data_IF_159026449256
#
_entry.id   IF_159026449256
#
_cell.length_a   1.000
_cell.length_b   1.000
_cell.length_c   1.000
_cell.angle_alpha   90.00
_cell.angle_beta   90.00
_cell.angle_gamma   90.00
#
_symmetry.space_group_name_H-M   'P 1'
#
loop_
_entity.id
_entity.type
_entity.pdbx_description
1 polymer ?
#
# COMPACT_ATOMS: atom_id res chain seq x y z
N UNK A 1 23.49 -22.06 -28.20
CA UNK A 1 22.67 -22.09 -27.94
C UNK A 1 21.54 -20.76 -27.14
N UNK A 2 21.01 -19.74 -27.41
CA UNK A 2 20.54 -18.81 -26.40
C UNK A 2 19.56 -19.31 -25.95
N UNK A 3 18.93 -19.47 -24.91
CA UNK A 3 17.96 -20.07 -24.58
C UNK A 3 17.04 -18.58 -24.09
N UNK A 4 16.16 -18.28 -25.58
CA UNK A 4 15.14 -16.93 -25.17
C UNK A 4 13.70 -17.53 -24.51
N UNK A 5 13.94 -16.55 -23.80
CA UNK A 5 12.70 -16.64 -22.71
C UNK A 5 11.63 -15.48 -23.12
N UNK A 6 10.48 -16.38 -23.20
CA UNK A 6 9.70 -15.45 -24.16
C UNK A 6 9.05 -14.11 -22.97
N UNK A 7 8.62 -13.20 -23.13
CA UNK A 7 8.20 -12.05 -22.01
C UNK A 7 6.69 -12.52 -21.44
N UNK A 8 6.97 -11.89 -20.21
CA UNK A 8 5.21 -12.42 -19.45
C UNK A 8 4.92 -10.91 -19.16
N UNK A 9 3.52 -10.47 -19.33
CA UNK A 9 3.33 -9.29 -18.85
C UNK A 9 2.14 -9.77 -17.43
N UNK A 10 2.58 -8.73 -16.18
CA UNK A 10 1.77 -9.06 -14.93
C UNK A 10 1.45 -7.65 -14.89
N UNK A 11 0.59 -7.27 -14.42
CA UNK A 11 -0.06 -6.27 -13.53
C UNK A 11 0.62 -5.52 -12.49
N UNK A 12 1.43 -4.86 -12.42
CA UNK A 12 2.09 -4.39 -10.65
C UNK A 12 0.85 -3.69 -9.78
N UNK A 13 0.42 -2.97 -10.85
CA UNK A 13 -0.37 -1.64 -10.11
C UNK A 13 -1.59 -1.34 -10.34
N UNK A 14 -2.67 -0.86 -9.25
CA UNK A 14 -4.04 -0.35 -9.56
C UNK A 14 -4.00 0.38 -8.29
N UNK A 15 -5.04 1.46 -9.38
CA UNK A 15 -5.58 2.74 -8.59
C UNK A 15 -7.30 2.15 -8.25
N UNK A 16 -7.60 3.04 -6.97
CA UNK A 16 -8.94 2.61 -6.43
C UNK A 16 -9.62 3.83 -5.60
N UNK A 17 -10.30 4.64 -6.65
CA UNK A 17 -10.81 5.91 -6.12
C UNK A 17 -12.54 5.72 -6.46
N UNK A 18 -13.06 6.63 -5.77
CA UNK A 18 -14.42 7.22 -5.63
C UNK A 18 -14.97 8.32 -6.67
N UNK A 19 -13.58 8.60 -6.73
CA UNK A 19 -13.99 10.44 -8.04
C UNK A 19 -13.87 9.69 -9.34
N UNK A 20 -14.60 10.65 -10.40
CA UNK A 20 -14.27 10.35 -11.89
C UNK A 20 -12.72 10.11 -11.83
N UNK A 21 -11.98 9.38 -13.07
CA UNK A 21 -11.01 9.01 -13.39
C UNK A 21 -10.25 10.92 -13.77
N UNK A 22 -10.98 11.69 -14.54
CA UNK A 22 -10.27 13.43 -14.84
C UNK A 22 -10.85 14.02 -13.85
N UNK A 23 -11.00 13.51 -12.31
CA UNK A 23 -11.47 14.99 -11.58
C UNK A 23 -10.30 15.51 -10.93
N UNK A 24 -9.58 16.22 -10.55
CA UNK A 24 -8.33 17.22 -10.31
C UNK A 24 -7.92 16.62 -9.29
N UNK A 25 -8.98 16.43 -8.17
CA UNK A 25 -8.53 16.15 -7.10
C UNK A 25 -8.51 14.36 -6.67
N UNK A 26 -8.43 13.71 -8.03
CA UNK A 26 -8.47 12.09 -7.88
C UNK A 26 -7.03 11.34 -7.56
N UNK A 27 -5.81 12.40 -7.60
CA UNK A 27 -4.62 11.58 -6.82
C UNK A 27 -4.36 11.76 -5.39
N UNK A 28 -5.84 12.87 -4.63
CA UNK A 28 -5.63 12.95 -3.39
C UNK A 28 -6.36 12.32 -2.58
N UNK A 29 -7.34 11.69 -3.78
CA UNK A 29 -8.29 10.75 -2.64
C UNK A 29 -8.22 9.39 -3.46
N UNK A 30 -7.25 8.81 -3.82
CA UNK A 30 -6.56 7.71 -4.16
C UNK A 30 -6.30 6.52 -3.47
N UNK A 31 -6.29 5.06 -3.83
CA UNK A 31 -5.76 4.00 -2.91
C UNK A 31 -5.04 3.50 -3.67
N UNK A 32 -3.62 2.95 -3.54
CA UNK A 32 -2.85 2.09 -4.48
C UNK A 32 -3.06 0.68 -4.32
N UNK A 33 -2.95 0.01 -4.88
CA UNK A 33 -2.36 -1.52 -4.91
C UNK A 33 -1.28 -1.82 -5.48
N UNK A 34 -0.40 -2.42 -4.92
CA UNK A 34 0.73 -2.67 -5.57
C UNK A 34 1.60 -3.68 -5.34
N UNK A 35 2.00 -4.43 -6.36
CA UNK A 35 2.66 -5.56 -6.18
C UNK A 35 4.34 -5.84 -5.54
N UNK A 36 4.02 -6.78 -4.77
CA UNK A 36 4.90 -6.99 -3.52
C UNK A 36 5.60 -8.67 -3.98
N UNK A 37 5.68 -8.96 -4.67
CA UNK A 37 6.62 -10.40 -4.65
C UNK A 37 5.55 -11.51 -4.57
N UNK A 38 5.36 -12.69 -4.96
CA UNK A 38 5.33 -13.88 -4.48
C UNK A 38 3.52 -13.91 -4.68
N UNK A 39 2.71 -13.35 -5.32
CA UNK A 39 1.38 -13.12 -5.62
C UNK A 39 0.95 -12.28 -4.71
N UNK A 40 1.70 -11.79 -3.93
CA UNK A 40 0.88 -10.70 -2.80
C UNK A 40 1.52 -8.75 -3.05
N UNK A 41 0.30 -8.54 -2.06
CA UNK A 41 0.09 -7.11 -2.75
C UNK A 41 -0.25 -6.65 -1.90
N UNK A 42 0.80 -4.78 -1.33
CA UNK A 42 0.00 -4.30 -0.33
C UNK A 42 -1.01 -2.71 -0.68
N UNK A 43 -1.49 -2.70 0.02
CA UNK A 43 -2.76 -1.66 -0.15
C UNK A 43 -1.61 0.03 0.51
N UNK A 44 -2.24 0.66 -0.35
CA UNK A 44 -1.53 1.95 0.09
C UNK A 44 -2.25 3.64 0.10
N UNK A 45 -2.16 3.91 1.14
CA UNK A 45 -2.25 5.60 0.74
C UNK A 45 -1.16 6.50 1.20
N UNK A 46 -0.71 7.05 0.08
CA UNK A 46 0.57 7.85 0.27
C UNK A 46 1.60 7.08 0.75
N UNK A 47 2.27 7.44 2.06
CA UNK A 47 3.35 6.67 2.29
C UNK A 47 2.88 5.70 3.33
N UNK A 48 1.79 5.13 3.64
CA UNK A 48 1.27 4.22 4.62
C UNK A 48 1.09 3.47 3.89
N UNK A 49 0.90 2.04 4.41
CA UNK A 49 0.64 0.63 4.32
C UNK A 49 -0.92 -0.02 4.94
N UNK A 50 -1.58 -0.35 4.66
CA UNK A 50 -2.78 -0.80 5.41
C UNK A 50 -2.55 -2.34 6.41
N UNK A 51 -2.79 -2.03 7.30
CA UNK A 51 -2.72 -3.64 8.04
C UNK A 51 -3.84 -4.75 8.10
N UNK A 52 -3.52 -5.81 8.10
CA UNK A 52 -4.55 -6.43 8.54
C UNK A 52 -5.49 -6.21 9.48
N UNK A 53 -4.98 -5.06 10.53
CA UNK A 53 -5.27 -4.63 11.64
C UNK A 53 -6.95 -3.76 11.43
N UNK A 54 -6.33 -3.45 9.65
CA UNK A 54 -7.00 -2.56 9.30
C UNK A 54 -6.42 -0.56 9.36
N UNK A 55 -5.53 -0.82 10.17
CA UNK A 55 -4.66 0.70 10.43
C UNK A 55 -3.98 0.72 9.38
N UNK A 56 -3.55 2.08 9.02
CA UNK A 56 -2.80 2.41 8.68
C UNK A 56 -1.32 2.94 9.54
N UNK A 57 -0.19 2.27 8.74
CA UNK A 57 1.25 2.11 9.20
C UNK A 57 2.43 2.78 8.29
N UNK A 58 3.51 3.52 8.61
CA UNK A 58 4.04 3.96 7.90
C UNK A 58 5.30 3.20 7.12
N UNK A 59 5.54 2.06 7.74
CA UNK A 59 6.59 1.06 7.49
C UNK A 59 7.15 0.07 8.73
N UNK A 60 7.98 -0.65 8.22
CA UNK A 60 8.48 -1.28 9.76
C UNK A 60 9.88 -0.86 10.39
N UNK A 61 10.11 -0.39 11.35
CA UNK A 61 11.26 0.34 12.02
C UNK A 61 12.55 -0.11 12.99
N UNK A 62 13.56 -0.15 12.68
CA UNK A 62 14.51 -0.80 13.86
C UNK A 62 13.96 0.06 14.95
N UNK A 63 13.63 -0.34 16.37
CA UNK A 63 13.35 0.36 17.64
C UNK A 63 14.51 0.26 18.77
N UNK A 64 15.49 -0.90 18.45
CA UNK A 64 16.72 -1.10 19.20
C UNK A 64 17.75 -0.12 19.38
N UNK A 65 18.69 -0.07 20.11
CA UNK A 65 19.50 1.03 20.76
C UNK A 65 21.17 0.30 20.11
N UNK A 66 22.00 0.46 19.53
CA UNK A 66 22.17 2.12 18.82
C UNK A 66 20.87 1.92 17.50
N UNK A 67 21.24 2.70 16.77
CA UNK A 67 19.67 3.22 15.90
C UNK A 67 20.03 2.39 14.73
N UNK A 68 20.72 1.37 14.21
CA UNK A 68 20.81 0.33 13.30
C UNK A 68 21.57 -1.17 14.22
N UNK A 69 20.58 -2.13 13.95
CA UNK A 69 21.17 -3.10 14.18
C UNK A 69 22.81 -3.53 14.20
N UNK A 70 23.70 -3.51 15.61
CA UNK A 70 25.17 -3.97 15.21
C UNK A 70 25.48 -5.19 15.21
N UNK A 71 24.97 -6.05 15.80
CA UNK A 71 25.11 -7.44 15.89
C UNK A 71 23.99 -8.41 14.71
N UNK A 72 24.94 -9.64 14.56
CA UNK A 72 23.94 -10.25 14.25
C UNK A 72 22.89 -11.34 14.88
N UNK A 73 22.52 -10.99 15.86
CA UNK A 73 21.50 -11.40 16.90
C UNK A 73 20.36 -10.11 16.53
N UNK A 74 21.03 -9.16 16.43
CA UNK A 74 20.02 -8.22 16.18
C UNK A 74 19.85 -7.50 14.83
N UNK A 75 20.73 -8.10 13.96
CA UNK A 75 19.92 -8.40 12.67
C UNK A 75 18.92 -9.27 12.17
N UNK A 76 19.16 -10.38 12.97
CA UNK A 76 18.07 -12.00 13.48
C UNK A 76 16.79 -10.89 13.69
N UNK A 77 16.87 -10.45 14.48
CA UNK A 77 15.45 -10.00 15.48
C UNK A 77 15.03 -8.92 13.97
N UNK A 78 15.64 -8.13 13.74
CA UNK A 78 14.91 -7.22 12.79
C UNK A 78 14.89 -7.53 11.63
N UNK A 79 15.17 -8.86 11.12
CA UNK A 79 14.43 -9.01 9.71
C UNK A 79 13.41 -10.28 10.05
N UNK A 80 13.15 -11.20 11.26
CA UNK A 80 12.18 -11.59 11.92
C UNK A 80 10.76 -10.60 12.44
N UNK A 81 11.17 -9.28 12.96
CA UNK A 81 10.04 -8.62 12.84
C UNK A 81 9.46 -7.59 11.64
N UNK A 82 10.37 -7.31 10.59
CA UNK A 82 10.33 -7.28 9.39
C UNK A 82 9.46 -8.00 8.60
N UNK A 83 9.76 -9.24 8.76
CA UNK A 83 9.09 -10.59 7.80
C UNK A 83 7.61 -10.38 8.35
N UNK A 84 7.21 -10.55 10.09
CA UNK A 84 5.97 -10.25 10.52
C UNK A 84 5.08 -8.97 9.99
N UNK A 85 5.84 -7.95 10.16
CA UNK A 85 4.88 -6.78 9.62
C UNK A 85 5.11 -7.12 8.26
N UNK A 86 5.65 -7.27 7.48
CA UNK A 86 5.36 -7.80 5.68
C UNK A 86 4.18 -8.98 5.44
N UNK A 87 4.21 -9.60 6.45
CA UNK A 87 2.99 -10.79 6.79
C UNK A 87 1.58 -10.03 6.79
N UNK A 88 1.77 -9.00 7.57
CA UNK A 88 0.47 -8.39 8.15
C UNK A 88 0.14 -7.38 7.53
N UNK A 89 1.00 -6.58 6.33
CA UNK A 89 0.67 -5.43 5.29
C UNK A 89 0.61 -5.88 3.69
N UNK A 90 0.73 -7.41 3.55
CA UNK A 90 0.89 -7.87 2.22
C UNK A 90 -0.65 -9.23 2.19
N UNK A 91 -1.23 -8.79 1.19
CA UNK A 91 -2.47 -9.44 1.11
C UNK A 91 -2.41 -10.27 -0.69
N UNK A 92 -3.04 -11.38 -0.29
CA UNK A 92 -3.65 -11.31 -2.41
C UNK A 92 -4.43 -10.29 -2.67
N UNK A 93 -4.31 -10.56 -4.28
CA UNK A 93 -4.89 -8.99 -5.24
C UNK A 93 -6.02 -9.08 -4.48
N UNK A 94 -7.01 -10.22 -4.05
CA UNK A 94 -8.89 -10.14 -4.31
C UNK A 94 -8.93 -9.67 -2.92
N UNK A 95 -7.79 -10.22 -1.37
CA UNK A 95 -8.15 -8.74 -0.28
C UNK A 95 -7.91 -7.93 -0.45
N UNK A 96 -6.97 -7.46 -1.10
CA UNK A 96 -5.83 -6.12 -1.40
C UNK A 96 -7.51 -4.96 -2.05
N UNK A 97 -7.94 -5.73 -3.39
CA UNK A 97 -8.81 -4.88 -3.85
C UNK A 97 -10.01 -4.67 -3.38
N UNK A 98 -10.38 -5.44 -2.62
CA UNK A 98 -11.62 -5.73 -1.84
C UNK A 98 -11.37 -4.78 -0.37
N UNK A 99 -9.72 -4.41 0.15
CA UNK A 99 -9.91 -3.76 1.61
C UNK A 99 -9.25 -2.18 0.60
N UNK A 100 -9.17 -2.04 -0.13
CA UNK A 100 -8.68 -0.58 -1.05
C UNK A 100 -10.30 0.02 -1.36
N UNK A 101 -11.10 -0.70 -1.50
CA UNK A 101 -12.56 -0.62 -1.64
C UNK A 101 -13.47 0.02 -0.87
N UNK A 102 -12.99 -1.21 0.45
CA UNK A 102 -13.91 -0.58 1.67
C UNK A 102 -12.94 0.37 2.41
N UNK A 103 -11.93 1.38 2.43
CA UNK A 103 -11.18 2.48 2.77
C UNK A 103 -10.78 3.51 2.05
N UNK A 104 -11.46 3.50 0.39
CA UNK A 104 -11.69 4.77 -0.37
C UNK A 104 -12.68 5.65 -0.25
N UNK A 105 -13.78 5.19 0.27
CA UNK A 105 -15.13 6.30 0.44
C UNK A 105 -14.69 6.90 2.13
N UNK A 106 -13.25 6.71 2.56
CA UNK A 106 -13.46 7.20 4.14
C UNK A 106 -12.21 8.04 4.12
N UNK A 107 -11.41 8.45 2.92
CA UNK A 107 -9.92 8.79 3.07
C UNK A 107 -10.42 10.48 2.76
N UNK A 108 -9.47 11.18 3.57
CA UNK A 108 -9.53 12.34 3.85
C UNK A 108 -8.11 12.74 3.72
N UNK A 109 -8.13 14.29 3.09
CA UNK A 109 -7.20 15.22 3.05
C UNK A 109 -7.99 16.34 3.13
N UNK A 110 -6.74 16.90 4.03
CA UNK A 110 -6.68 18.53 4.86
C UNK A 110 -8.02 18.89 5.30
N UNK A 111 -9.13 17.97 5.78
CA UNK A 111 -10.04 17.76 6.69
C UNK A 111 -11.15 17.90 5.24
N UNK A 112 -11.03 17.62 4.28
CA UNK A 112 -11.96 17.37 3.29
C UNK A 112 -12.66 15.77 3.10
N UNK A 113 -13.58 15.61 2.62
CA UNK A 113 -13.95 13.56 2.38
C UNK A 113 -14.13 13.88 0.83
N UNK A 114 -14.01 12.29 0.59
CA UNK A 114 -14.51 12.31 -0.97
C UNK A 114 -15.99 13.24 -1.24
N UNK A 115 -16.89 12.90 -0.33
CA UNK A 115 -18.14 13.36 -0.89
C UNK A 115 -17.78 15.23 -0.78
N UNK A 116 -16.93 15.51 -0.11
CA UNK A 116 -16.74 16.89 0.03
C UNK A 116 -16.18 16.93 -1.75
N UNK A 117 -15.12 16.46 -1.95
CA UNK A 117 -14.72 16.60 -3.39
C UNK A 117 -15.69 16.44 -4.72
N UNK A 118 -16.39 15.24 -4.54
CA UNK A 118 -17.56 15.33 -5.49
C UNK A 118 -18.87 16.48 -5.44
N UNK A 119 -19.15 17.07 -4.31
CA UNK A 119 -19.84 18.24 -4.36
C UNK A 119 -19.23 19.55 -5.08
N UNK A 120 -18.09 19.48 -5.17
CA UNK A 120 -17.36 21.07 -5.96
C UNK A 120 -17.00 20.17 -7.01
N UNK A 121 -17.51 19.60 -8.13
CA UNK A 121 -17.15 19.79 -9.46
C UNK A 121 -16.56 21.29 -10.10
N UNK A 122 -15.20 21.17 -10.11
CA UNK A 122 -14.27 22.43 -10.18
C UNK A 122 -15.29 22.59 -11.64
N UNK A 123 -15.56 24.31 -12.04
CA UNK A 123 -15.74 25.21 -12.96
C UNK A 123 -15.74 24.49 -14.12
#
# INVERSE_FOLDING_TARGET
MIQQHEPTVTAVHYVVSCLPNDHEDGYLFTIHVEYRDNGLWSVKNRSQCLGTDRNWSWGFRWSGEPAEPATEAEMDSFNKEQDAWLAEHRFDLETALRLAKEHAPRLMHRGHTVAAALAHPTP
#
